data_IF_716254487374
#
_entry.id   IF_716254487374
#
_cell.length_a   1.000
_cell.length_b   1.000
_cell.length_c   1.000
_cell.angle_alpha   90.00
_cell.angle_beta   90.00
_cell.angle_gamma   90.00
#
_symmetry.space_group_name_H-M   'P 1'
#
loop_
_entity.id
_entity.type
_entity.pdbx_description
1 polymer ?
#
# COMPACT_ATOMS: atom_id res chain seq x y z
N UNK A 1 -21.40 2.49 -10.16
CA UNK A 1 -20.97 3.03 -8.73
C UNK A 1 -21.63 4.34 -8.67
N UNK A 2 -22.15 4.77 -7.15
CA UNK A 2 -22.54 6.44 -6.94
C UNK A 2 -21.50 7.39 -7.02
N UNK A 3 -21.50 8.57 -7.37
CA UNK A 3 -20.18 9.77 -7.49
C UNK A 3 -19.64 9.54 -5.83
N UNK A 4 -20.84 9.52 -4.77
CA UNK A 4 -20.10 9.67 -3.48
C UNK A 4 -19.12 8.20 -3.20
N UNK A 5 -19.39 7.51 -3.34
CA UNK A 5 -18.52 6.58 -3.30
C UNK A 5 -17.50 6.23 -4.09
N UNK A 6 -17.53 6.83 -5.10
CA UNK A 6 -16.28 6.96 -6.27
C UNK A 6 -15.65 8.18 -5.55
N UNK A 7 -15.84 9.29 -4.71
CA UNK A 7 -14.55 10.08 -4.57
C UNK A 7 -14.42 9.41 -2.92
N UNK A 8 -15.04 8.43 -2.24
CA UNK A 8 -14.51 8.17 -1.23
C UNK A 8 -13.42 7.18 -1.87
N UNK A 9 -13.19 5.79 -2.61
CA UNK A 9 -12.42 5.13 -2.52
C UNK A 9 -11.41 6.06 -3.20
N UNK A 10 -11.02 7.30 -3.98
CA UNK A 10 -10.60 7.64 -4.78
C UNK A 10 -9.73 8.54 -3.60
N UNK A 11 -9.84 9.04 -2.47
CA UNK A 11 -9.28 9.33 -1.21
C UNK A 11 -9.01 8.27 -0.58
N UNK A 12 -9.36 7.20 -0.48
CA UNK A 12 -8.95 6.18 0.35
C UNK A 12 -7.61 5.50 -0.80
N UNK A 13 -7.85 5.53 -1.74
CA UNK A 13 -6.18 4.97 -2.89
C UNK A 13 -5.50 6.01 -2.48
N UNK A 14 -5.42 7.54 -2.81
CA UNK A 14 -4.35 8.38 -2.52
C UNK A 14 -3.68 8.28 -0.96
N UNK A 15 -4.53 8.22 -0.11
CA UNK A 15 -4.22 7.67 1.45
C UNK A 15 -3.34 6.71 1.49
N UNK A 16 -3.77 5.08 0.77
CA UNK A 16 -2.99 4.27 0.45
C UNK A 16 -1.76 4.38 -0.41
N UNK A 17 -1.81 4.84 -1.26
CA UNK A 17 -0.77 4.91 -2.44
C UNK A 17 0.72 6.03 -1.48
N UNK A 18 -0.08 6.73 -0.88
CA UNK A 18 1.07 7.20 0.20
C UNK A 18 1.39 6.46 1.38
N UNK A 19 0.73 5.90 2.02
CA UNK A 19 1.50 5.05 3.18
C UNK A 19 2.53 4.37 2.51
N UNK A 20 2.26 3.28 1.13
CA UNK A 20 2.60 2.61 0.13
C UNK A 20 3.94 3.06 0.49
N UNK A 21 4.01 4.48 -0.32
CA UNK A 21 5.49 5.37 -0.32
C UNK A 21 6.16 5.22 0.68
N UNK A 22 5.31 5.46 1.84
CA UNK A 22 6.51 5.69 3.16
C UNK A 22 7.00 4.35 3.48
N UNK A 23 6.27 3.09 3.37
CA UNK A 23 7.07 1.92 3.80
C UNK A 23 7.99 1.66 2.66
N UNK A 24 7.68 1.72 1.49
CA UNK A 24 8.88 1.24 0.29
C UNK A 24 10.49 2.06 0.67
N UNK A 25 9.63 3.57 1.28
CA UNK A 25 11.10 4.36 1.78
C UNK A 25 12.05 3.49 3.22
N UNK A 26 10.65 3.05 3.76
CA UNK A 26 11.10 2.39 4.91
C UNK A 26 12.14 0.92 4.66
N UNK A 27 11.61 0.08 3.80
CA UNK A 27 12.29 -0.70 3.59
C UNK A 27 13.68 -0.57 2.41
N UNK A 28 13.46 0.10 2.04
CA UNK A 28 14.68 0.84 1.13
C UNK A 28 16.18 1.46 2.26
N UNK A 29 15.72 1.95 3.52
CA UNK A 29 16.42 2.38 5.14
C UNK A 29 17.14 1.17 5.45
N UNK A 30 16.28 0.05 5.47
CA UNK A 30 16.44 -1.08 6.20
C UNK A 30 18.44 -1.43 5.50
N UNK A 31 19.51 -1.70 6.99
CA UNK A 31 20.29 -2.74 6.27
C UNK A 31 19.89 -4.27 5.77
N UNK A 32 20.56 -4.63 5.27
CA UNK A 32 20.66 -6.05 4.83
C UNK A 32 20.28 -6.95 6.12
N UNK A 33 21.22 -7.29 7.56
CA UNK A 33 20.49 -7.73 8.18
C UNK A 33 19.06 -7.57 8.78
N UNK A 34 18.73 -6.53 8.83
CA UNK A 34 17.53 -6.08 9.11
C UNK A 34 15.94 -6.55 8.36
N UNK A 35 16.34 -6.43 6.70
CA UNK A 35 15.67 -7.27 6.10
C UNK A 35 15.76 -8.75 6.13
N UNK A 36 16.83 -9.39 6.49
CA UNK A 36 16.30 -10.69 6.58
C UNK A 36 15.99 -10.81 7.90
N UNK A 37 15.52 -10.25 8.62
CA UNK A 37 15.07 -9.85 9.93
C UNK A 37 13.21 -10.22 10.13
N UNK A 38 12.77 -10.56 10.82
CA UNK A 38 11.38 -10.19 11.13
C UNK A 38 10.76 -8.99 11.38
N UNK A 39 11.45 -7.92 11.17
CA UNK A 39 11.52 -6.65 10.88
C UNK A 39 10.99 -6.27 9.42
N UNK A 40 12.32 -7.13 8.36
CA UNK A 40 11.96 -6.72 7.31
C UNK A 40 10.66 -7.44 6.39
N UNK A 41 10.45 -8.36 6.93
CA UNK A 41 9.49 -8.96 6.79
C UNK A 41 8.44 -8.58 6.67
N UNK A 42 8.19 -8.33 7.92
CA UNK A 42 7.13 -7.25 8.37
C UNK A 42 6.59 -6.30 7.72
N UNK A 43 7.80 -5.27 7.37
CA UNK A 43 7.87 -4.25 6.26
C UNK A 43 7.41 -4.69 4.85
N UNK A 44 7.95 -5.92 4.09
CA UNK A 44 7.66 -6.33 3.00
C UNK A 44 6.00 -6.69 3.19
N UNK A 45 6.01 -7.28 3.68
CA UNK A 45 4.19 -8.04 3.93
C UNK A 45 2.98 -6.95 4.25
N UNK A 46 3.77 -5.88 5.00
CA UNK A 46 3.13 -4.66 4.70
C UNK A 46 2.58 -4.09 3.28
N UNK A 47 4.09 -3.75 2.83
CA UNK A 47 3.47 -2.94 1.43
C UNK A 47 2.99 -4.05 0.56
N UNK A 48 3.16 -5.41 0.29
CA UNK A 48 2.39 -6.78 -0.71
C UNK A 48 0.67 -6.25 -0.25
N UNK A 49 0.27 -6.12 1.17
CA UNK A 49 -1.02 -5.80 1.54
C UNK A 49 -1.37 -4.81 1.30
N UNK A 50 -0.59 -3.35 1.25
CA UNK A 50 -0.84 -2.11 0.33
C UNK A 50 -1.21 -2.44 -0.78
N UNK A 51 -0.23 -3.06 -1.86
CA UNK A 51 -0.25 -3.49 -3.11
C UNK A 51 -2.08 -4.17 -3.55
N UNK A 52 -1.79 -5.15 -3.19
CA UNK A 52 -3.36 -5.85 -3.72
C UNK A 52 -4.18 -4.88 -2.93
N UNK A 53 -4.35 -4.11 -1.98
CA UNK A 53 -5.29 -3.28 -1.80
C UNK A 53 -5.62 -2.40 -2.44
N UNK A 54 -4.87 -1.69 -2.90
CA UNK A 54 -4.61 -0.62 -4.06
C UNK A 54 -5.37 -1.04 -5.50
N UNK A 55 -4.53 -2.37 -6.31
CA UNK A 55 -5.07 -3.02 -7.14
C UNK A 55 -6.74 -3.47 -7.17
N UNK A 56 -7.24 -3.84 -6.15
CA UNK A 56 -8.52 -4.00 -5.93
C UNK A 56 -9.65 -2.99 -5.50
N UNK A 57 -9.07 -1.59 -5.16
CA UNK A 57 -9.91 -0.05 -5.03
C UNK A 57 -9.69 0.27 -7.00
N UNK A 58 -8.99 0.09 -7.31
CA UNK A 58 -8.42 0.85 -8.72
C UNK A 58 -9.41 -0.07 -9.71
N UNK A 59 -9.61 -1.66 -9.33
CA UNK A 59 -10.62 -2.44 -10.36
C UNK A 59 -11.96 -1.64 -10.02
N UNK A 60 -12.31 -2.10 -8.85
CA UNK A 60 -13.49 -1.51 -8.44
C UNK A 60 -14.10 -0.18 -9.04
N UNK A 61 -12.83 0.97 -8.88
CA UNK A 61 -13.27 2.43 -9.55
C UNK A 61 -12.98 2.09 -11.41
N UNK A 62 -12.80 1.33 -12.01
CA UNK A 62 -12.64 1.26 -13.47
C UNK A 62 -13.65 0.13 -13.91
N UNK A 63 -14.76 -0.69 -12.99
CA UNK A 63 -16.03 -1.69 -13.19
C UNK A 63 -17.08 -0.04 -12.86
#
# INVERSE_FOLDING_TARGET
MNQDRRRRIARILQELQRILEEEEATLERLSEAALESARGERVQEAIDFLEEAIEALEDLLNA
#
